data_IF_419894933105
#
_entry.id   IF_419894933105
#
_cell.length_a   1.000
_cell.length_b   1.000
_cell.length_c   1.000
_cell.angle_alpha   90.00
_cell.angle_beta   90.00
_cell.angle_gamma   90.00
#
_symmetry.space_group_name_H-M   'P 1'
#
loop_
_entity.id
_entity.type
_entity.pdbx_description
1 polymer ?
#
# COMPACT_ATOMS: atom_id res chain seq x y z
N UNK A 1 -76.70 -3.22 -39.96
CA UNK A 1 -75.16 -2.69 -39.40
C UNK A 1 -75.03 -1.50 -38.81
N UNK A 2 -74.55 -1.69 -37.51
CA UNK A 2 -74.06 -0.93 -36.61
C UNK A 2 -72.82 -0.80 -36.68
N UNK A 3 -71.92 0.41 -36.51
CA UNK A 3 -70.75 0.72 -37.09
C UNK A 3 -70.27 0.73 -35.51
N UNK A 4 -69.54 -0.22 -34.63
CA UNK A 4 -68.23 -0.09 -33.89
C UNK A 4 -67.76 1.34 -33.62
N UNK A 5 -67.93 2.34 -32.95
CA UNK A 5 -67.34 3.23 -32.87
C UNK A 5 -65.82 2.98 -31.72
N UNK A 6 -64.81 2.90 -32.04
CA UNK A 6 -63.35 2.65 -31.34
C UNK A 6 -63.42 3.90 -29.84
N UNK A 7 -63.84 3.20 -28.64
CA UNK A 7 -63.91 3.90 -27.31
C UNK A 7 -61.89 4.94 -27.53
N UNK A 8 -62.03 6.01 -27.36
CA UNK A 8 -60.64 6.59 -27.06
C UNK A 8 -60.61 6.67 -25.70
N UNK A 9 -58.94 6.26 -25.52
CA UNK A 9 -58.79 6.43 -24.15
C UNK A 9 -58.99 7.49 -23.39
N UNK A 10 -59.59 7.65 -22.22
CA UNK A 10 -59.84 9.08 -21.61
C UNK A 10 -58.12 9.65 -21.25
N UNK A 11 -58.30 10.87 -21.21
CA UNK A 11 -56.95 12.15 -20.60
C UNK A 11 -56.40 11.14 -19.18
N UNK A 12 -57.15 10.95 -18.52
CA UNK A 12 -56.99 10.23 -17.12
C UNK A 12 -55.88 9.12 -17.33
N UNK A 13 -56.48 8.26 -18.36
CA UNK A 13 -55.62 7.21 -18.24
C UNK A 13 -54.18 7.20 -18.89
N UNK A 14 -54.27 8.31 -19.72
CA UNK A 14 -52.99 8.88 -20.22
C UNK A 14 -52.19 9.18 -19.16
N UNK A 15 -52.85 9.70 -18.22
CA UNK A 15 -52.25 10.22 -17.27
C UNK A 15 -51.10 9.37 -15.98
N UNK A 16 -52.09 8.56 -16.18
CA UNK A 16 -51.78 7.45 -15.23
C UNK A 16 -50.41 6.94 -15.48
N UNK A 17 -50.83 6.41 -17.16
CA UNK A 17 -49.77 5.81 -18.06
C UNK A 17 -48.34 6.37 -17.57
N UNK A 18 -48.45 7.63 -18.17
CA UNK A 18 -46.89 8.36 -17.86
C UNK A 18 -46.78 8.91 -16.68
N UNK A 19 -47.49 9.00 -15.79
CA UNK A 19 -47.20 9.09 -14.56
C UNK A 19 -46.50 7.53 -14.12
N UNK A 20 -46.94 6.43 -13.94
CA UNK A 20 -45.86 4.88 -14.29
C UNK A 20 -44.78 4.58 -14.81
N UNK A 21 -44.77 5.57 -15.94
CA UNK A 21 -43.68 5.30 -17.15
C UNK A 21 -42.68 6.44 -16.28
N UNK A 22 -42.82 7.52 -15.58
CA UNK A 22 -42.03 8.39 -14.78
C UNK A 22 -41.49 7.57 -14.04
N UNK A 23 -41.91 7.08 -13.08
CA UNK A 23 -41.73 6.16 -11.59
C UNK A 23 -40.84 5.48 -11.99
N UNK A 24 -40.96 4.38 -12.99
CA UNK A 24 -39.95 3.11 -13.70
C UNK A 24 -38.66 4.16 -14.03
N UNK A 25 -38.72 5.42 -14.28
CA UNK A 25 -37.44 5.63 -14.95
C UNK A 25 -36.78 6.34 -13.48
N UNK A 26 -37.43 6.93 -12.65
CA UNK A 26 -37.51 7.29 -10.92
C UNK A 26 -36.16 5.91 -10.21
N UNK A 27 -36.66 4.85 -10.63
CA UNK A 27 -36.16 3.47 -9.61
C UNK A 27 -35.01 3.07 -10.71
N UNK A 28 -34.56 3.46 -12.42
CA UNK A 28 -32.82 3.06 -12.20
C UNK A 28 -31.76 3.24 -11.53
N UNK A 29 -32.26 3.14 -10.48
CA UNK A 29 -30.41 3.10 -9.55
C UNK A 29 -29.67 2.79 -10.07
N UNK A 30 -28.93 3.41 -11.35
CA UNK A 30 -28.04 2.79 -12.12
C UNK A 30 -26.69 2.42 -11.23
N UNK A 31 -26.91 1.12 -11.41
CA UNK A 31 -25.59 0.45 -10.96
C UNK A 31 -24.12 1.25 -11.45
N UNK A 32 -23.96 2.31 -11.13
CA UNK A 32 -23.06 3.06 -11.90
C UNK A 32 -21.75 2.47 -11.17
N UNK A 33 -20.85 1.91 -12.21
CA UNK A 33 -19.61 1.45 -11.89
C UNK A 33 -18.44 2.01 -11.12
N UNK A 34 -18.52 3.79 -10.83
CA UNK A 34 -18.07 4.72 -10.05
C UNK A 34 -18.82 5.61 -9.59
N UNK A 35 -18.67 6.40 -8.38
CA UNK A 35 -19.06 7.89 -8.41
C UNK A 35 -18.20 8.39 -7.32
N UNK A 36 -18.27 9.97 -8.09
CA UNK A 36 -16.97 10.60 -7.21
C UNK A 36 -17.60 11.10 -5.74
N UNK A 37 -16.16 10.49 -5.11
CA UNK A 37 -16.51 10.51 -3.45
C UNK A 37 -15.72 12.11 -2.97
N UNK A 38 -16.94 12.65 -2.29
CA UNK A 38 -15.62 14.32 -1.76
C UNK A 38 -15.09 13.71 -0.58
N UNK A 39 -13.92 14.90 -0.26
CA UNK A 39 -12.46 14.09 0.62
C UNK A 39 -13.21 14.39 2.15
N UNK A 40 -14.22 14.92 2.55
CA UNK A 40 -15.50 14.94 3.57
C UNK A 40 -16.10 13.58 3.77
N UNK A 41 -16.70 12.77 2.64
CA UNK A 41 -17.15 11.53 3.04
C UNK A 41 -16.34 10.23 3.47
N UNK A 42 -14.85 10.64 3.29
CA UNK A 42 -13.99 9.81 3.45
C UNK A 42 -13.31 10.30 4.67
N UNK A 43 -13.73 10.98 5.53
CA UNK A 43 -13.43 11.59 6.75
C UNK A 43 -12.14 12.86 6.64
N UNK A 44 -11.35 12.80 5.39
CA UNK A 44 -9.94 13.61 5.35
C UNK A 44 -10.06 15.06 5.78
N UNK A 45 -11.37 15.47 6.44
CA UNK A 45 -10.97 16.59 6.76
C UNK A 45 -10.53 16.75 8.19
N UNK A 46 -10.52 15.71 8.83
CA UNK A 46 -9.66 15.62 9.71
C UNK A 46 -8.27 15.85 10.03
N UNK A 47 -7.92 16.44 11.17
CA UNK A 47 -6.00 16.82 10.89
C UNK A 47 -5.63 15.31 10.67
N UNK A 48 -4.34 15.35 10.30
CA UNK A 48 -3.62 14.53 10.18
C UNK A 48 -2.78 14.02 11.30
N UNK A 49 -3.11 12.42 11.63
CA UNK A 49 -2.39 12.09 13.03
C UNK A 49 -1.20 11.80 12.80
N UNK A 50 -0.24 11.72 13.13
CA UNK A 50 1.29 11.07 13.62
C UNK A 50 0.76 10.06 14.84
N UNK A 51 1.34 9.02 14.35
CA UNK A 51 1.28 7.91 15.37
C UNK A 51 3.09 7.48 15.11
N UNK A 52 3.34 7.55 16.31
CA UNK A 52 4.63 6.51 16.82
C UNK A 52 4.19 5.20 17.62
N UNK A 53 4.77 4.03 16.85
CA UNK A 53 4.78 2.56 17.39
C UNK A 53 5.85 1.54 17.39
N UNK A 54 5.98 1.30 18.93
CA UNK A 54 7.28 0.48 19.69
C UNK A 54 6.72 -0.65 19.67
N UNK A 55 7.67 -1.76 19.16
CA UNK A 55 7.65 -3.22 19.44
C UNK A 55 8.49 -4.00 19.27
N UNK A 56 8.48 -5.34 19.53
CA UNK A 56 9.62 -6.08 19.10
C UNK A 56 9.00 -7.35 17.93
N UNK A 57 9.47 -7.59 17.08
CA UNK A 57 9.03 -8.57 16.14
C UNK A 57 9.99 -10.06 16.01
N UNK A 58 9.59 -10.98 16.27
CA UNK A 58 9.75 -12.33 16.42
C UNK A 58 9.77 -13.73 15.45
N UNK A 59 11.34 -13.49 14.52
CA UNK A 59 11.31 -14.67 13.46
C UNK A 59 11.35 -15.76 13.89
N UNK A 60 10.83 -16.91 14.62
CA UNK A 60 11.06 -18.32 14.76
C UNK A 60 11.32 -19.15 13.06
N UNK A 61 12.24 -19.63 12.56
CA UNK A 61 12.45 -20.24 11.85
C UNK A 61 12.57 -21.81 12.22
N UNK A 62 13.51 -22.22 13.15
CA UNK A 62 13.21 -23.22 13.74
C UNK A 62 13.34 -23.55 15.59
N UNK A 63 13.05 -24.75 15.45
CA UNK A 63 12.80 -25.08 17.30
C UNK A 63 11.13 -25.46 17.21
N UNK A 64 10.77 -25.16 18.38
CA UNK A 64 8.75 -25.62 18.93
C UNK A 64 8.34 -23.61 18.16
N UNK A 65 7.24 -24.00 17.64
CA UNK A 65 6.62 -22.96 17.15
C UNK A 65 6.68 -22.10 16.48
N UNK A 66 7.34 -22.60 15.61
CA UNK A 66 7.72 -22.12 14.10
C UNK A 66 6.70 -20.94 13.63
N UNK A 67 7.32 -19.73 13.49
CA UNK A 67 6.76 -18.97 12.84
C UNK A 67 6.61 -18.51 11.26
N UNK A 68 8.03 -19.23 10.73
CA UNK A 68 8.32 -18.57 9.33
C UNK A 68 8.63 -20.11 8.83
N UNK A 69 8.24 -19.93 7.22
CA UNK A 69 8.63 -21.32 7.17
C UNK A 69 8.62 -21.13 5.35
N UNK A 70 10.07 -21.65 4.79
CA UNK A 70 10.98 -21.36 3.86
C UNK A 70 9.69 -22.17 2.45
N UNK A 71 8.95 -21.28 1.73
CA UNK A 71 7.95 -21.84 0.71
C UNK A 71 8.66 -22.56 -1.04
N UNK A 72 9.93 -21.40 -1.43
CA UNK A 72 10.40 -21.31 -2.50
C UNK A 72 12.16 -21.16 -2.19
N UNK A 73 12.80 -21.56 -3.21
CA UNK A 73 14.33 -21.42 -3.70
C UNK A 73 14.41 -21.51 -4.93
N UNK A 74 15.89 -20.69 -5.50
CA UNK A 74 15.88 -21.13 -6.66
C UNK A 74 17.10 -22.54 -6.40
N UNK A 75 17.00 -22.85 -7.32
CA UNK A 75 18.13 -24.32 -7.87
C UNK A 75 19.59 -23.52 -7.55
N UNK A 76 20.24 -22.66 -7.62
CA UNK A 76 21.15 -21.99 -7.28
C UNK A 76 21.45 -21.25 -6.12
N UNK A 77 20.18 -21.28 -4.80
CA UNK A 77 20.39 -21.35 -3.74
C UNK A 77 21.28 -22.30 -2.95
N UNK A 78 21.94 -21.74 -2.59
CA UNK A 78 23.36 -22.78 -1.23
C UNK A 78 23.42 -21.96 0.16
N UNK A 79 24.02 -22.46 0.71
CA UNK A 79 24.20 -21.45 2.22
C UNK A 79 24.65 -20.86 2.00
N UNK A 80 26.08 -20.23 1.66
CA UNK A 80 26.83 -19.43 0.76
C UNK A 80 26.27 -17.78 -0.35
N UNK A 81 25.39 -18.74 -1.05
CA UNK A 81 24.50 -17.66 -1.83
C UNK A 81 23.11 -18.07 -1.84
N UNK A 82 22.37 -17.44 -0.21
CA UNK A 82 21.06 -17.57 -0.40
C UNK A 82 19.95 -16.90 -1.17
N UNK A 83 20.57 -16.22 -2.30
CA UNK A 83 19.94 -15.32 -3.25
C UNK A 83 18.63 -16.37 -3.98
N UNK A 84 17.43 -16.08 -3.77
CA UNK A 84 16.39 -16.57 -4.60
C UNK A 84 15.46 -17.69 -3.54
N UNK A 85 15.79 -17.61 -1.78
CA UNK A 85 15.03 -18.28 -0.87
C UNK A 85 13.57 -17.23 -0.50
N UNK A 86 12.30 -18.16 -0.73
CA UNK A 86 11.39 -17.17 -0.57
C UNK A 86 11.12 -17.75 0.71
N UNK A 87 10.28 -16.67 2.26
CA UNK A 87 9.45 -17.37 3.04
C UNK A 87 8.37 -16.93 3.36
N UNK A 88 7.50 -17.56 3.99
CA UNK A 88 6.20 -16.38 4.35
C UNK A 88 6.28 -16.74 5.86
N UNK A 89 6.07 -16.03 7.07
CA UNK A 89 5.96 -15.38 8.00
C UNK A 89 4.21 -15.17 8.83
N UNK A 90 4.26 -15.75 9.59
CA UNK A 90 3.39 -15.37 10.93
C UNK A 90 3.66 -14.98 12.20
N UNK A 91 4.52 -13.74 12.14
CA UNK A 91 5.28 -13.96 13.27
C UNK A 91 5.34 -13.10 14.48
N UNK A 92 4.79 -13.20 15.92
CA UNK A 92 4.13 -12.10 16.77
C UNK A 92 5.05 -11.07 16.88
N UNK A 93 4.35 -9.97 17.29
CA UNK A 93 4.99 -8.96 17.53
C UNK A 93 4.67 -8.68 19.12
N UNK A 94 5.23 -8.10 20.09
CA UNK A 94 5.71 -7.87 21.38
C UNK A 94 5.86 -6.87 21.99
N UNK A 95 5.66 -6.19 23.18
CA UNK A 95 5.72 -4.85 24.21
C UNK A 95 7.48 -5.19 24.31
N UNK A 96 8.20 -5.98 24.41
CA UNK A 96 8.87 -6.38 24.99
C UNK A 96 9.94 -7.29 24.21
N UNK A 97 11.34 -7.41 24.44
CA UNK A 97 12.21 -8.72 23.52
C UNK A 97 12.07 -9.66 23.88
N UNK A 98 11.25 -10.10 25.43
CA UNK A 98 10.86 -11.70 25.76
C UNK A 98 9.46 -12.05 24.68
N UNK A 99 9.62 -12.90 24.25
CA UNK A 99 8.45 -13.80 23.36
C UNK A 99 7.13 -14.17 23.92
N UNK A 100 7.43 -13.77 25.48
CA UNK A 100 6.47 -14.43 26.69
C UNK A 100 5.79 -13.53 27.13
N UNK A 101 6.08 -11.68 26.43
CA UNK A 101 5.55 -10.39 26.93
C UNK A 101 4.09 -10.12 25.93
N UNK A 102 3.55 -9.20 26.30
CA UNK A 102 2.42 -8.43 25.73
C UNK A 102 2.07 -8.71 24.66
N UNK A 103 1.39 -9.44 23.80
CA UNK A 103 1.28 -9.69 22.37
C UNK A 103 0.30 -8.25 21.54
N UNK A 104 0.57 -7.90 20.70
CA UNK A 104 0.92 -7.01 20.41
C UNK A 104 -0.01 -6.77 18.92
N UNK A 105 0.51 -7.62 18.64
CA UNK A 105 0.00 -7.56 16.77
C UNK A 105 0.80 -8.77 16.24
N UNK A 106 0.72 -9.42 14.80
CA UNK A 106 1.45 -10.04 14.34
C UNK A 106 2.20 -9.45 12.91
N UNK A 107 3.21 -9.94 12.30
CA UNK A 107 3.61 -9.49 11.27
C UNK A 107 3.57 -10.75 10.11
N UNK A 108 2.63 -10.38 9.03
CA UNK A 108 2.11 -11.62 8.04
C UNK A 108 2.45 -11.00 6.87
N UNK A 109 3.00 -12.30 5.82
CA UNK A 109 3.27 -11.80 4.57
C UNK A 109 4.83 -12.62 4.22
N UNK A 110 5.32 -12.33 3.79
CA UNK A 110 6.63 -12.87 2.52
C UNK A 110 8.24 -11.95 2.96
N UNK A 111 9.24 -12.62 3.24
CA UNK A 111 10.56 -11.79 2.80
C UNK A 111 11.62 -13.20 1.91
N UNK A 112 12.01 -12.54 1.15
CA UNK A 112 12.89 -13.62 -0.12
C UNK A 112 14.24 -12.34 -0.15
N UNK A 113 15.31 -13.35 0.00
CA UNK A 113 17.17 -13.40 -0.10
C UNK A 113 17.01 -12.52 -1.51
N UNK A 114 17.21 -11.05 -1.69
CA UNK A 114 16.72 -10.45 -3.15
C UNK A 114 18.25 -10.09 -3.43
N UNK A 115 19.30 -10.26 -3.03
CA UNK A 115 20.23 -9.52 -3.25
C UNK A 115 21.55 -10.88 -3.74
N UNK A 116 22.33 -10.79 -4.66
CA UNK A 116 23.23 -11.36 -5.26
C UNK A 116 24.52 -11.15 -4.28
N UNK A 117 24.93 -9.93 -3.42
CA UNK A 117 25.99 -9.41 -3.21
C UNK A 117 26.09 -9.04 -1.74
N UNK A 118 24.98 -9.19 -1.22
CA UNK A 118 24.58 -9.57 0.46
C UNK A 118 23.66 -9.80 1.15
N UNK A 119 23.56 -10.35 2.46
CA UNK A 119 22.30 -10.50 2.97
C UNK A 119 21.00 -9.51 2.75
N UNK A 120 20.57 -9.30 2.04
CA UNK A 120 19.41 -8.79 2.13
C UNK A 120 18.34 -9.20 1.75
N UNK A 121 17.31 -8.85 2.50
CA UNK A 121 16.04 -9.39 2.34
C UNK A 121 14.76 -8.30 1.80
N UNK A 122 14.23 -8.44 0.59
CA UNK A 122 12.71 -7.75 0.36
C UNK A 122 11.46 -8.38 1.07
N UNK A 123 11.48 -7.41 2.18
CA UNK A 123 10.39 -7.47 2.98
C UNK A 123 8.74 -7.01 2.19
N UNK A 124 7.58 -7.87 2.46
CA UNK A 124 6.64 -7.24 1.54
C UNK A 124 5.40 -7.98 2.65
N UNK A 125 5.18 -7.27 3.87
CA UNK A 125 4.15 -7.79 5.28
C UNK A 125 3.30 -6.67 5.38
N UNK A 126 2.50 -7.18 6.28
CA UNK A 126 1.44 -5.96 7.21
C UNK A 126 1.61 -6.47 8.67
N UNK A 127 1.81 -5.12 9.23
CA UNK A 127 1.52 -5.59 10.70
C UNK A 127 0.39 -4.86 11.14
N UNK A 128 -0.25 -6.33 11.20
CA UNK A 128 -2.10 -6.53 11.95
C UNK A 128 -1.76 -6.12 13.27
N UNK A 129 -2.31 -5.37 14.00
CA UNK A 129 -2.10 -5.00 15.39
C UNK A 129 -3.54 -5.70 15.89
N UNK A 130 -3.77 -5.88 16.60
CA UNK A 130 -4.52 -6.83 18.31
C UNK A 130 -4.59 -6.09 18.93
N UNK A 131 -4.14 -4.56 19.99
CA UNK A 131 -3.38 -4.21 21.35
C UNK A 131 -4.62 -2.91 20.69
N UNK A 132 -5.15 -2.70 21.78
CA UNK A 132 -5.90 -1.17 22.52
C UNK A 132 -6.60 -0.58 21.02
N UNK A 133 -6.37 0.45 21.28
CA UNK A 133 -6.95 1.48 19.70
C UNK A 133 -6.96 1.08 18.55
N UNK A 134 -5.88 0.36 17.93
CA UNK A 134 -5.26 -0.37 17.05
C UNK A 134 -5.82 -1.64 16.57
N UNK A 135 -6.30 -2.52 17.58
CA UNK A 135 -6.74 -3.59 16.75
C UNK A 135 -7.59 -3.66 15.83
N UNK A 136 -7.09 -4.75 14.90
CA UNK A 136 -8.42 -4.58 13.83
C UNK A 136 -7.70 -3.98 12.94
N UNK A 137 -6.60 -2.92 12.81
CA UNK A 137 -5.99 -2.26 12.09
C UNK A 137 -4.79 -2.58 10.95
N UNK A 138 -4.08 -2.02 10.09
CA UNK A 138 -2.80 -2.74 10.35
C UNK A 138 -2.06 -1.56 9.22
N UNK A 139 -0.66 -1.54 9.06
CA UNK A 139 0.38 -1.08 8.22
C UNK A 139 1.16 -2.24 7.22
N UNK A 140 0.87 -1.72 5.71
CA UNK A 140 1.95 -2.61 5.38
C UNK A 140 3.25 -1.96 5.06
N UNK A 141 4.10 -2.76 5.03
CA UNK A 141 5.58 -2.33 4.52
C UNK A 141 5.96 -3.29 3.31
N UNK A 142 6.35 -2.45 2.68
CA UNK A 142 7.78 -3.18 1.18
C UNK A 142 8.91 -2.39 1.20
N UNK A 143 9.97 -3.17 1.49
CA UNK A 143 10.93 -2.82 1.59
C UNK A 143 12.19 -3.57 1.68
N UNK A 144 13.69 -2.99 1.31
CA UNK A 144 15.08 -3.47 1.25
C UNK A 144 15.03 -3.26 2.82
N UNK A 145 15.95 -4.81 3.05
CA UNK A 145 16.61 -4.88 4.39
C UNK A 145 17.39 -5.56 4.82
N UNK A 146 18.36 -5.01 4.46
CA UNK A 146 19.81 -5.58 4.53
C UNK A 146 20.38 -5.74 6.15
N UNK A 147 20.08 -7.13 6.55
CA UNK A 147 20.15 -7.40 8.01
C UNK A 147 21.35 -7.41 8.44
N UNK A 148 22.15 -6.61 8.00
CA UNK A 148 23.83 -6.82 9.11
C UNK A 148 23.60 -5.12 9.20
N UNK A 149 23.06 -4.38 8.56
CA UNK A 149 22.85 -2.64 9.06
C UNK A 149 22.31 -2.40 10.34
N UNK A 150 23.27 -1.53 11.03
CA UNK A 150 22.55 -1.21 12.49
C UNK A 150 20.98 -0.89 12.12
N UNK A 151 21.04 0.07 11.85
CA UNK A 151 19.61 0.58 11.65
C UNK A 151 19.24 0.12 9.81
N UNK A 152 18.16 -0.20 9.66
CA UNK A 152 16.97 -0.03 8.10
C UNK A 152 16.26 0.82 8.43
N UNK A 153 15.62 1.51 7.41
CA UNK A 153 14.35 2.41 7.28
C UNK A 153 13.81 1.34 5.89
N UNK A 154 12.73 1.02 6.46
CA UNK A 154 11.53 0.42 5.48
C UNK A 154 10.36 1.46 5.39
N UNK A 155 9.63 1.50 3.96
CA UNK A 155 8.68 2.06 3.75
C UNK A 155 6.97 1.44 4.22
N UNK A 156 6.36 2.18 4.95
CA UNK A 156 4.96 2.00 5.17
C UNK A 156 4.20 2.66 4.02
N UNK A 157 3.46 1.80 3.35
CA UNK A 157 2.94 2.34 1.57
C UNK A 157 2.06 2.17 1.77
N UNK A 158 0.92 1.42 2.77
CA UNK A 158 -0.21 2.17 3.52
C UNK A 158 -0.92 1.46 4.60
N UNK A 159 -2.10 1.23 4.86
CA UNK A 159 -2.72 0.63 6.65
C UNK A 159 -4.18 0.53 6.14
N UNK A 160 -4.64 0.10 6.94
CA UNK A 160 -6.08 -0.23 6.84
C UNK A 160 -6.83 0.38 8.50
N UNK A 161 -8.21 0.28 8.58
CA UNK A 161 -8.66 0.93 9.81
C UNK A 161 -8.18 1.98 9.96
N UNK A 162 -7.82 1.89 11.61
CA UNK A 162 -7.44 3.33 12.09
C UNK A 162 -6.19 4.22 11.26
N UNK A 163 -5.37 3.30 10.50
CA UNK A 163 -4.07 3.41 9.66
C UNK A 163 -4.78 3.45 7.95
N UNK A 164 -5.79 3.80 8.05
CA UNK A 164 -6.50 4.32 6.54
C UNK A 164 -5.80 4.86 5.99
N UNK A 165 -5.27 4.97 4.52
CA UNK A 165 -4.56 5.64 3.95
C UNK A 165 -2.98 6.71 4.36
N UNK A 166 -2.51 5.13 5.25
CA UNK A 166 -1.06 5.31 6.00
C UNK A 166 -0.18 5.29 4.83
N UNK A 167 0.94 6.17 5.26
CA UNK A 167 2.17 6.53 4.84
C UNK A 167 3.50 6.61 5.87
N UNK A 168 4.46 6.53 5.70
CA UNK A 168 5.86 6.22 6.73
C UNK A 168 6.49 6.15 6.57
N UNK A 169 7.60 5.70 7.19
CA UNK A 169 8.59 4.36 7.67
C UNK A 169 8.50 3.61 8.53
N UNK A 170 9.49 2.38 8.92
CA UNK A 170 9.61 1.92 9.86
C UNK A 170 11.17 1.50 10.44
N UNK A 171 11.45 1.92 11.12
CA UNK A 171 13.07 1.38 11.64
C UNK A 171 13.53 0.13 12.44
N UNK A 172 14.15 -0.88 11.61
CA UNK A 172 13.98 -1.94 12.67
C UNK A 172 15.69 -1.94 12.47
N UNK A 173 15.68 -2.69 14.20
CA UNK A 173 17.38 -2.62 14.93
C UNK A 173 17.40 -4.41 15.00
N UNK A 174 18.19 -4.71 15.06
CA UNK A 174 18.71 -6.60 15.61
C UNK A 174 18.53 -6.25 16.65
N UNK A 175 18.36 -7.09 17.43
CA UNK A 175 17.89 -6.95 19.21
C UNK A 175 18.79 -8.47 19.03
N UNK A 176 18.73 -9.42 18.87
CA UNK A 176 18.84 -10.73 18.74
C UNK A 176 19.31 -11.53 17.00
N UNK A 177 20.30 -12.61 17.31
CA UNK A 177 19.90 -13.09 15.39
C UNK A 177 21.23 -14.34 15.81
N UNK A 178 20.56 -15.23 15.63
CA UNK A 178 21.39 -16.81 15.68
C UNK A 178 21.67 -17.24 13.95
N UNK A 179 23.16 -16.92 13.63
CA UNK A 179 23.05 -17.42 12.42
C UNK A 179 22.93 -18.95 12.36
N UNK A 180 23.23 -19.86 13.26
CA UNK A 180 22.78 -21.18 12.43
C UNK A 180 21.16 -21.66 12.72
N UNK A 181 20.08 -21.14 13.38
CA UNK A 181 18.95 -21.16 13.02
C UNK A 181 18.53 -20.01 12.30
N UNK A 182 18.91 -19.08 11.76
CA UNK A 182 18.33 -17.72 11.41
C UNK A 182 16.99 -17.45 12.09
N UNK A 183 16.77 -17.76 13.62
CA UNK A 183 16.07 -16.77 14.63
C UNK A 183 16.31 -15.71 14.73
N UNK A 184 15.43 -14.79 14.61
CA UNK A 184 15.63 -13.50 15.59
C UNK A 184 14.73 -12.70 16.13
N UNK A 185 14.82 -11.70 16.70
CA UNK A 185 14.24 -10.94 17.18
C UNK A 185 14.91 -9.14 16.99
N UNK A 186 13.65 -8.47 16.39
CA UNK A 186 14.14 -7.36 15.59
C UNK A 186 12.98 -6.45 16.28
N UNK A 187 13.57 -4.99 16.87
CA UNK A 187 13.07 -3.84 17.16
C UNK A 187 12.42 -2.79 16.70
N UNK A 188 11.61 -2.76 16.07
CA UNK A 188 10.63 -1.74 15.48
C UNK A 188 10.20 -0.47 15.75
N UNK A 189 10.92 0.50 15.42
CA UNK A 189 9.84 1.99 15.55
C UNK A 189 8.98 2.44 14.49
N UNK A 190 7.67 2.58 14.16
CA UNK A 190 7.28 2.40 13.07
C UNK A 190 6.61 4.05 13.43
N UNK A 191 6.76 5.20 11.96
CA UNK A 191 6.13 6.26 12.06
C UNK A 191 5.14 6.29 11.12
N UNK A 192 3.70 6.05 10.86
CA UNK A 192 2.67 6.25 10.38
C UNK A 192 1.93 7.68 10.46
N UNK A 193 1.59 8.16 9.09
CA UNK A 193 0.81 9.46 8.78
C UNK A 193 -0.65 9.17 7.64
N UNK A 194 -1.59 9.76 7.61
CA UNK A 194 -2.12 9.26 7.04
C UNK A 194 -2.77 10.03 6.02
N UNK A 195 -1.99 9.67 4.76
CA UNK A 195 -2.10 10.29 3.19
C UNK A 195 -1.98 8.96 1.75
N UNK A 196 -3.22 8.91 0.97
CA UNK A 196 -2.73 7.63 0.08
C UNK A 196 -1.55 7.59 -0.88
N UNK A 197 -1.39 6.81 -1.56
CA UNK A 197 0.26 6.97 -2.76
C UNK A 197 0.85 5.80 -3.33
N UNK A 198 1.43 6.50 -4.61
CA UNK A 198 2.03 5.44 -5.84
C UNK A 198 3.49 6.06 -5.29
N UNK A 199 4.48 4.51 -5.85
CA UNK A 199 5.94 5.11 -5.69
C UNK A 199 6.61 4.56 -7.17
N UNK A 200 8.13 5.72 -7.66
CA UNK A 200 8.77 5.41 -8.48
C UNK A 200 10.24 5.32 -7.90
N UNK A 201 11.41 5.19 -8.52
CA UNK A 201 12.65 4.54 -8.19
C UNK A 201 13.68 4.76 -9.02
N UNK A 202 14.45 5.46 -8.92
CA UNK A 202 15.76 6.03 -9.58
C UNK A 202 16.79 5.55 -9.90
N UNK A 203 16.97 5.31 -10.60
CA UNK A 203 18.52 4.08 -10.68
C UNK A 203 20.01 4.60 -11.60
N UNK A 204 19.61 5.68 -12.33
CA UNK A 204 20.72 6.43 -12.91
C UNK A 204 21.19 7.98 -12.81
N UNK A 205 21.93 8.72 -12.98
CA UNK A 205 21.81 10.38 -12.51
C UNK A 205 22.15 10.62 -11.37
N UNK A 206 21.91 12.11 -10.99
CA UNK A 206 21.96 12.58 -10.25
C UNK A 206 21.04 12.25 -8.73
N UNK A 207 19.81 11.78 -9.44
CA UNK A 207 19.26 11.14 -8.10
C UNK A 207 19.14 9.79 -7.81
N UNK A 208 19.92 9.23 -8.50
CA UNK A 208 20.55 7.55 -8.31
C UNK A 208 20.29 7.13 -6.68
N UNK A 209 19.85 6.19 -6.12
CA UNK A 209 19.23 5.29 -4.88
C UNK A 209 18.26 6.45 -4.12
N UNK A 210 17.34 6.94 -4.81
CA UNK A 210 16.45 8.01 -4.15
C UNK A 210 15.21 7.43 -5.12
N UNK A 211 14.08 7.06 -3.86
CA UNK A 211 12.59 6.81 -3.98
C UNK A 211 11.47 7.95 -3.71
N UNK A 212 10.43 8.70 -4.97
CA UNK A 212 10.21 9.06 -4.85
C UNK A 212 8.51 8.69 -4.70
N UNK A 213 7.50 9.31 -4.04
CA UNK A 213 6.12 8.79 -3.78
C UNK A 213 5.38 9.91 -4.57
N UNK A 214 4.40 9.91 -5.62
CA UNK A 214 3.24 10.75 -5.63
C UNK A 214 2.06 10.74 -5.72
N UNK A 215 1.28 10.73 -5.57
CA UNK A 215 -0.25 10.43 -5.45
C UNK A 215 -1.05 10.86 -6.57
N UNK A 216 -1.75 10.41 -7.39
CA UNK A 216 -3.18 10.85 -8.45
C UNK A 216 -3.42 10.27 -9.23
N UNK A 217 -4.51 10.25 -9.90
CA UNK A 217 -4.88 10.03 -11.17
C UNK A 217 -3.94 10.40 -12.60
N UNK A 218 -3.69 8.95 -13.06
CA UNK A 218 -3.34 8.96 -14.40
C UNK A 218 -4.30 9.25 -15.12
N UNK A 219 -4.60 10.32 -16.21
CA UNK A 219 -5.95 10.08 -16.88
C UNK A 219 -5.02 9.69 -18.20
N UNK A 220 -5.80 8.55 -18.54
CA UNK A 220 -4.66 7.74 -19.73
C UNK A 220 -5.26 8.50 -20.98
N UNK A 221 -6.35 9.73 -20.93
CA UNK A 221 -6.09 10.27 -21.74
C UNK A 221 -6.89 12.11 -21.66
N UNK A 222 -6.16 12.32 -21.18
CA UNK A 222 -5.77 13.77 -20.95
C UNK A 222 -4.22 14.39 -20.93
N UNK A 223 -4.35 15.52 -22.04
CA UNK A 223 -3.09 15.64 -22.00
C UNK A 223 -1.61 16.23 -21.21
N UNK A 224 -2.24 16.40 -19.88
CA UNK A 224 -1.47 16.93 -18.58
C UNK A 224 -2.60 16.42 -17.46
N UNK A 225 -1.76 15.83 -16.72
CA UNK A 225 -2.17 15.42 -15.39
C UNK A 225 -1.46 15.58 -14.03
N UNK A 226 -1.48 16.28 -13.20
CA UNK A 226 -0.98 16.61 -12.11
C UNK A 226 -0.66 15.97 -10.98
N UNK A 227 0.33 15.01 -10.76
CA UNK A 227 0.38 14.38 -8.73
C UNK A 227 0.99 14.83 -8.20
N UNK A 228 0.89 15.32 -7.04
CA UNK A 228 1.13 16.22 -5.70
C UNK A 228 2.17 14.70 -5.31
N UNK A 229 3.42 15.72 -5.08
CA UNK A 229 4.60 14.37 -4.05
C UNK A 229 4.31 14.41 -2.57
N UNK A 230 4.26 13.19 -2.09
CA UNK A 230 3.36 12.91 -1.08
C UNK A 230 4.44 12.20 0.03
N UNK A 231 5.90 11.82 -0.78
CA UNK A 231 6.95 11.37 0.27
C UNK A 231 8.51 10.86 -0.93
N UNK A 232 8.88 10.72 -0.01
CA UNK A 232 10.59 9.92 -0.78
C UNK A 232 11.67 9.29 0.33
N UNK A 233 12.23 8.42 -0.39
CA UNK A 233 13.43 8.70 0.36
C UNK A 233 15.02 8.91 0.07
N UNK A 234 16.11 8.97 1.10
CA UNK A 234 16.84 9.41 0.53
C UNK A 234 17.37 11.62 0.49
N UNK A 235 17.45 11.65 -1.05
CA UNK A 235 17.85 13.14 -1.48
C UNK A 235 16.01 13.20 -1.25
N UNK A 236 15.26 12.62 -1.59
CA UNK A 236 13.91 13.01 -1.37
C UNK A 236 12.88 13.16 -0.19
N UNK A 237 13.79 12.83 0.81
CA UNK A 237 12.30 12.91 2.30
C UNK A 237 12.10 14.13 2.65
N UNK A 238 12.50 15.33 2.39
CA UNK A 238 11.51 16.57 2.15
C UNK A 238 10.86 17.20 1.04
N UNK A 239 11.02 16.59 -0.12
CA UNK A 239 10.82 16.97 -1.10
C UNK A 239 8.66 17.31 -1.00
N UNK A 240 8.79 18.72 -1.45
CA UNK A 240 7.37 19.20 -1.57
C UNK A 240 7.37 19.85 -2.93
N UNK A 241 6.25 19.12 -3.68
CA UNK A 241 6.05 19.31 -5.53
C UNK A 241 4.68 18.75 -5.84
N UNK A 242 4.86 18.98 -7.26
CA UNK A 242 3.65 18.23 -8.16
C UNK A 242 4.75 17.47 -9.09
N UNK A 243 3.99 16.37 -9.62
CA UNK A 243 4.68 15.16 -11.05
C UNK A 243 3.49 16.15 -11.63
N UNK A 244 4.13 16.22 -13.27
CA UNK A 244 3.31 16.30 -14.58
C UNK A 244 3.47 15.23 -15.03
N UNK A 245 2.63 14.32 -15.20
CA UNK A 245 2.15 13.15 -16.51
C UNK A 245 1.96 13.61 -17.42
N UNK A 246 2.30 13.43 -18.49
CA UNK A 246 2.18 13.44 -20.09
C UNK A 246 2.39 11.69 -20.88
N UNK A 247 1.30 11.67 -21.74
CA UNK A 247 1.25 10.28 -22.49
C UNK A 247 1.47 10.83 -23.71
N UNK A 248 2.10 10.39 -24.61
CA UNK A 248 2.88 10.88 -25.61
C UNK A 248 2.62 9.68 -26.62
N UNK A 249 2.26 8.38 -26.29
CA UNK A 249 1.95 7.42 -27.78
C UNK A 249 1.58 6.39 -26.67
N UNK A 250 0.65 5.89 -27.08
CA UNK A 250 -0.49 4.61 -26.78
C UNK A 250 -0.59 3.85 -28.27
N UNK A 251 0.16 2.48 -27.81
CA UNK A 251 0.37 1.38 -29.26
C UNK A 251 0.46 -0.08 -28.32
N UNK A 252 -1.22 -0.53 -28.88
CA UNK A 252 -1.31 -1.96 -28.18
C UNK A 252 0.09 -3.11 -28.64
N UNK A 253 0.68 -2.52 -29.76
CA UNK A 253 1.53 -3.86 -29.48
C UNK A 253 3.04 -3.92 -29.00
N UNK A 254 3.25 -2.08 -28.79
CA UNK A 254 4.75 -2.06 -27.85
C UNK A 254 4.96 -1.92 -26.66
N UNK A 255 3.46 -1.00 -26.10
CA UNK A 255 3.22 -0.77 -24.58
C UNK A 255 3.15 0.58 -24.06
N UNK A 256 2.90 0.87 -23.42
CA UNK A 256 2.93 2.63 -23.00
C UNK A 256 3.94 2.89 -22.80
N UNK A 257 4.57 4.44 -23.20
CA UNK A 257 5.85 5.26 -23.44
C UNK A 257 5.18 6.35 -22.10
N UNK A 258 5.16 6.73 -21.25
CA UNK A 258 5.22 7.55 -20.21
C UNK A 258 6.19 8.42 -20.09
N UNK A 259 6.11 9.86 -20.32
CA UNK A 259 7.20 11.14 -20.10
C UNK A 259 6.40 11.93 -19.00
N UNK A 260 7.00 11.29 -18.10
CA UNK A 260 6.69 12.41 -16.39
C UNK A 260 8.18 13.55 -16.33
N UNK A 261 7.40 14.60 -16.56
CA UNK A 261 8.36 15.81 -15.72
C UNK A 261 7.54 16.47 -14.21
N UNK A 262 8.65 15.82 -13.49
CA UNK A 262 8.55 16.20 -11.78
C UNK A 262 9.04 17.20 -11.41
N UNK A 263 8.46 18.03 -11.31
CA UNK A 263 8.79 19.75 -10.27
C UNK A 263 8.56 19.44 -8.95
N UNK A 264 9.64 19.42 -8.23
CA UNK A 264 9.29 19.73 -6.81
C UNK A 264 10.88 20.87 -6.65
N UNK A 265 10.29 21.32 -5.16
CA UNK A 265 10.93 22.39 -4.92
C UNK A 265 11.89 21.45 -3.29
N UNK A 266 12.83 21.66 -3.66
CA UNK A 266 13.82 21.14 -2.37
C UNK A 266 13.46 22.32 -1.18
N UNK A 267 13.03 21.41 0.25
CA UNK A 267 13.49 22.33 1.39
C UNK A 267 14.65 22.48 1.78
N UNK A 268 15.09 23.81 1.68
CA UNK A 268 16.49 24.09 1.80
C UNK A 268 17.09 23.23 3.16
#
# INVERSE_FOLDING_TARGET
MAENHPEHPSATSFLLIALSLISTLAAVESNLFSRNLSPSSLGLKKREKLSHLHFYFHDVVTGKNVTAVRVAKAPTTTKSSPFGAVAVMDDPLTISPDIGSKLVGKAQGIYALASQTEASLLMAFNFAFVEGKYNGSNLSVLGRNPVFSAVREMPVIGGSGVFRFARGYAEARTHTFDLKTGNAVVEYNTEASLLMAYNFAFIEGKYNGGNLSVLGRNPVFSAVGEMPVIGGSGVFRFARGYAEAKTHTFDLKTGLMLLMNIMFTKAA
#
